data_IF_328008704829
#
_entry.id   IF_328008704829
#
_cell.length_a   1.000
_cell.length_b   1.000
_cell.length_c   1.000
_cell.angle_alpha   90.00
_cell.angle_beta   90.00
_cell.angle_gamma   90.00
#
_symmetry.space_group_name_H-M   'P 1'
#
loop_
_entity.id
_entity.type
_entity.pdbx_description
1 polymer ?
#
# COMPACT_ATOMS: atom_id res chain seq x y z
N UNK A 1 33.82 -4.14 -19.61
CA UNK A 1 32.32 -5.09 -19.11
C UNK A 1 31.79 -4.32 -18.36
N UNK A 2 30.76 -3.42 -19.17
CA UNK A 2 29.62 -2.79 -18.88
C UNK A 2 28.62 -3.55 -17.84
N UNK A 3 28.75 -3.00 -16.48
CA UNK A 3 27.56 -2.63 -15.42
C UNK A 3 26.51 -1.84 -16.16
N UNK A 4 25.47 -2.14 -16.93
CA UNK A 4 24.27 -1.67 -17.37
C UNK A 4 23.65 -1.15 -16.11
N UNK A 5 23.89 -0.18 -15.84
CA UNK A 5 23.31 0.55 -14.53
C UNK A 5 21.54 0.09 -15.02
N UNK A 6 21.58 -0.34 -13.63
CA UNK A 6 19.45 -0.73 -13.71
C UNK A 6 18.89 0.88 -13.87
N UNK A 7 18.34 0.53 -14.31
CA UNK A 7 16.73 1.62 -14.70
C UNK A 7 16.81 2.52 -13.39
N UNK A 8 16.89 3.38 -13.40
CA UNK A 8 16.13 4.06 -11.99
C UNK A 8 14.81 4.42 -12.72
N UNK A 9 13.71 3.59 -12.10
CA UNK A 9 12.13 4.00 -12.34
C UNK A 9 12.11 5.43 -12.41
N UNK A 10 11.36 6.15 -13.18
CA UNK A 10 11.46 7.66 -13.31
C UNK A 10 9.98 7.30 -13.10
N UNK A 11 8.85 6.46 -13.65
CA UNK A 11 7.77 6.53 -13.86
C UNK A 11 7.47 6.10 -12.36
N UNK A 12 7.81 6.60 -10.93
CA UNK A 12 7.46 6.99 -10.21
C UNK A 12 5.88 6.64 -9.68
N UNK A 13 6.10 5.61 -8.80
CA UNK A 13 4.69 5.27 -8.11
C UNK A 13 4.20 6.01 -7.33
N UNK A 14 2.81 6.43 -8.23
CA UNK A 14 2.15 7.20 -7.43
C UNK A 14 1.55 7.08 -6.20
N UNK A 15 1.49 7.81 -5.16
CA UNK A 15 1.36 6.90 -3.56
C UNK A 15 -0.03 7.02 -4.16
N UNK A 16 -0.64 6.05 -4.22
CA UNK A 16 -2.48 5.70 -4.09
C UNK A 16 -2.25 5.34 -2.49
N UNK A 17 -3.41 6.42 -1.73
CA UNK A 17 -3.61 6.12 -0.89
C UNK A 17 -4.52 4.97 -0.50
N UNK A 18 -3.78 4.22 0.34
CA UNK A 18 -4.16 3.28 0.98
C UNK A 18 -5.31 3.16 1.53
N UNK A 19 -6.71 2.30 1.15
CA UNK A 19 -7.97 2.39 2.00
C UNK A 19 -8.51 0.50 2.63
N UNK A 20 -8.68 0.58 3.68
CA UNK A 20 -9.60 -0.40 4.00
C UNK A 20 -10.71 -1.14 2.95
N UNK A 21 -10.51 -2.28 2.80
CA UNK A 21 -11.36 -3.08 2.24
C UNK A 21 -12.84 -3.21 3.11
N UNK A 22 -12.41 -2.81 4.07
CA UNK A 22 -13.95 -3.37 4.77
C UNK A 22 -14.62 -2.57 5.43
N UNK A 23 -14.30 -1.02 5.45
CA UNK A 23 -14.91 0.21 6.17
C UNK A 23 -14.45 1.17 5.12
N UNK A 24 -13.92 1.58 4.30
CA UNK A 24 -13.25 2.36 2.98
C UNK A 24 -12.30 3.63 3.86
N UNK A 25 -11.91 3.65 5.01
CA UNK A 25 -11.18 4.06 6.06
C UNK A 25 -10.03 4.39 5.33
N UNK A 26 -9.20 5.41 5.31
CA UNK A 26 -7.09 5.29 4.98
C UNK A 26 -6.83 5.53 5.57
N UNK A 27 -7.19 5.26 7.32
CA UNK A 27 -6.43 5.10 8.83
C UNK A 27 -6.37 3.71 8.70
N UNK A 28 -5.14 3.30 7.36
CA UNK A 28 -4.66 1.76 7.24
C UNK A 28 -3.07 2.21 7.79
N UNK A 29 -2.33 1.56 8.68
CA UNK A 29 -1.08 1.36 9.06
C UNK A 29 -0.29 0.32 8.47
N UNK A 30 0.63 -0.31 7.95
CA UNK A 30 1.85 -1.18 7.97
C UNK A 30 1.98 -2.34 9.23
N UNK A 31 1.92 -3.22 9.47
CA UNK A 31 2.42 -3.69 10.73
C UNK A 31 3.51 -4.87 10.03
N UNK A 32 5.09 -4.49 10.44
CA UNK A 32 5.77 -4.92 9.97
C UNK A 32 6.32 -6.58 10.66
N UNK A 33 5.92 -7.83 10.61
CA UNK A 33 6.71 -9.19 10.87
C UNK A 33 8.04 -8.91 10.61
N UNK A 34 8.61 -9.91 11.64
CA UNK A 34 9.77 -9.90 11.95
C UNK A 34 10.45 -11.27 10.27
N UNK A 35 9.68 -11.49 9.37
CA UNK A 35 9.61 -12.09 7.92
C UNK A 35 9.31 -11.36 6.90
N UNK A 36 9.39 -10.23 6.99
CA UNK A 36 8.93 -9.56 6.22
C UNK A 36 9.21 -9.72 4.43
N UNK A 37 10.27 -10.84 3.89
CA UNK A 37 11.11 -11.49 2.80
C UNK A 37 9.80 -12.53 2.77
N UNK A 38 9.41 -13.11 3.57
CA UNK A 38 8.66 -14.76 3.32
C UNK A 38 7.55 -13.97 3.21
N UNK A 39 6.55 -13.42 3.90
CA UNK A 39 5.23 -13.12 3.99
C UNK A 39 4.94 -11.33 3.21
N UNK A 40 3.72 -11.49 3.12
CA UNK A 40 3.57 -10.52 2.40
C UNK A 40 2.73 -9.13 3.46
N UNK A 41 3.32 -8.05 3.45
CA UNK A 41 2.36 -7.11 4.33
C UNK A 41 1.23 -7.05 4.87
N UNK A 42 1.07 -7.02 6.24
CA UNK A 42 -0.18 -7.10 6.82
C UNK A 42 -0.33 -5.78 7.22
N UNK A 43 -2.01 -4.90 7.31
CA UNK A 43 -2.26 -4.19 7.54
C UNK A 43 -3.26 -4.08 8.39
N UNK A 44 -3.25 -3.13 9.55
CA UNK A 44 -3.87 -2.85 10.35
C UNK A 44 -5.10 -1.55 10.17
N UNK A 45 -6.14 -2.04 10.21
CA UNK A 45 -7.26 -0.61 10.09
C UNK A 45 -7.29 -0.43 11.54
N UNK A 46 -6.93 1.01 11.65
CA UNK A 46 -7.40 1.91 12.82
C UNK A 46 -9.28 2.02 13.38
N UNK A 47 -9.51 2.15 11.93
CA UNK A 47 -10.85 2.58 12.64
C UNK A 47 -11.99 1.56 12.95
N UNK A 48 -11.87 0.09 12.13
CA UNK A 48 -12.78 -1.40 11.96
C UNK A 48 -12.13 -2.63 12.55
N UNK A 49 -10.42 -2.20 13.08
CA UNK A 49 -9.76 -3.60 13.29
C UNK A 49 -9.59 -4.78 12.23
N UNK A 50 -9.53 -4.46 10.87
CA UNK A 50 -9.28 -4.96 9.97
C UNK A 50 -7.93 -5.19 9.75
N UNK A 51 -7.21 -6.57 9.93
CA UNK A 51 -6.07 -7.17 9.97
C UNK A 51 -5.83 -8.10 8.49
N UNK A 52 -4.99 -7.83 7.68
CA UNK A 52 -4.86 -8.54 7.08
C UNK A 52 -3.84 -8.34 5.21
N UNK A 53 -3.34 -9.11 4.22
CA UNK A 53 -2.66 -8.54 3.41
C UNK A 53 -2.86 -7.16 2.44
N UNK A 54 -4.66 -7.63 2.37
CA UNK A 54 -5.54 -7.41 1.08
C UNK A 54 -5.82 -5.58 1.57
N UNK A 55 -5.78 -4.43 0.30
CA UNK A 55 -5.87 -3.29 0.63
C UNK A 55 -6.50 -2.86 -0.52
N UNK A 56 -7.13 -1.66 -0.59
CA UNK A 56 -7.76 -0.72 -1.58
C UNK A 56 -6.60 0.18 -1.98
N UNK A 57 -6.26 0.13 -3.36
CA UNK A 57 -5.53 1.03 -3.64
C UNK A 57 -6.39 2.62 -4.48
N UNK A 58 -6.52 3.44 -3.97
CA UNK A 58 -7.36 4.62 -4.42
C UNK A 58 -6.78 5.78 -4.95
N UNK A 59 -7.29 5.65 -6.19
CA UNK A 59 -6.52 7.12 -7.08
C UNK A 59 -6.99 8.29 -6.24
N UNK A 60 -6.18 9.17 -6.60
CA UNK A 60 -6.55 10.40 -5.76
C UNK A 60 -7.75 11.40 -6.28
N UNK A 61 -7.74 10.94 -7.96
CA UNK A 61 -8.52 11.38 -8.55
C UNK A 61 -9.92 10.76 -8.30
N UNK A 62 -10.11 9.83 -7.91
CA UNK A 62 -11.26 8.94 -7.35
C UNK A 62 -11.76 9.58 -6.39
N UNK A 63 -11.46 10.70 -5.64
CA UNK A 63 -11.60 10.89 -4.04
C UNK A 63 -12.59 12.60 -3.90
N UNK A 64 -12.56 12.88 -5.61
CA UNK A 64 -12.92 14.51 -5.95
C UNK A 64 -14.51 13.99 -5.98
N UNK A 65 -15.08 13.54 -6.27
CA UNK A 65 -16.49 12.88 -6.65
C UNK A 65 -17.34 12.25 -5.21
N UNK A 66 -16.69 12.42 -4.14
CA UNK A 66 -17.55 12.06 -3.05
C UNK A 66 -18.00 13.38 -2.17
#
# INVERSE_FOLDING_TARGET
>A
MSEKSRPKLSHVLKPYPLCCPRCGSLKVKPEYTTSGWLTPPIYLCENCGYHGSIFLEVKIEDLKYG
#
